data_IF_569656780161
#
_entry.id   IF_569656780161
#
_cell.length_a   1.000
_cell.length_b   1.000
_cell.length_c   1.000
_cell.angle_alpha   90.00
_cell.angle_beta   90.00
_cell.angle_gamma   90.00
#
_symmetry.space_group_name_H-M   'P 1'
#
loop_
_entity.id
_entity.type
_entity.pdbx_description
1 polymer ?
#
# COMPACT_ATOMS: atom_id res chain seq x y z
N UNK A 1 30.79 -16.46 -25.86
CA UNK A 1 29.83 -15.43 -26.65
C UNK A 1 28.24 -16.03 -26.70
N UNK A 2 27.42 -16.11 -26.11
CA UNK A 2 26.25 -16.30 -26.42
C UNK A 2 25.35 -15.57 -27.48
N UNK A 3 25.36 -15.85 -28.22
CA UNK A 3 23.98 -14.90 -29.52
C UNK A 3 22.77 -15.15 -28.38
N UNK A 4 22.24 -14.00 -27.98
CA UNK A 4 20.95 -13.94 -27.82
C UNK A 4 20.30 -13.60 -29.09
N UNK A 5 19.47 -14.51 -29.36
CA UNK A 5 18.87 -14.78 -30.67
C UNK A 5 17.74 -13.65 -30.20
N UNK A 6 17.35 -12.65 -31.03
CA UNK A 6 16.78 -11.79 -30.68
C UNK A 6 15.18 -12.40 -31.68
N UNK A 7 14.02 -12.86 -30.79
CA UNK A 7 13.32 -13.58 -31.24
C UNK A 7 12.51 -12.05 -31.98
N UNK A 8 11.81 -12.10 -33.58
CA UNK A 8 11.45 -11.22 -34.13
C UNK A 8 10.03 -10.88 -33.91
N UNK A 9 9.33 -11.28 -32.17
CA UNK A 9 8.02 -11.09 -32.40
C UNK A 9 8.01 -10.28 -30.69
N UNK A 10 8.77 -9.19 -30.48
CA UNK A 10 8.23 -8.16 -29.37
C UNK A 10 7.48 -7.09 -30.21
N UNK A 11 5.97 -7.43 -29.85
CA UNK A 11 5.13 -6.24 -29.56
C UNK A 11 5.38 -5.56 -28.50
N UNK A 12 6.20 -5.95 -27.65
CA UNK A 12 6.36 -5.30 -26.41
C UNK A 12 7.52 -4.39 -25.97
N UNK A 13 8.00 -3.66 -26.93
CA UNK A 13 8.86 -2.62 -26.41
C UNK A 13 9.45 -2.77 -24.71
N UNK A 14 10.36 -3.05 -24.75
CA UNK A 14 10.82 -2.82 -23.15
C UNK A 14 11.00 -1.29 -22.74
N UNK A 15 11.09 -0.64 -23.72
CA UNK A 15 11.17 1.20 -22.92
C UNK A 15 9.67 1.73 -23.01
N UNK A 16 8.72 0.76 -23.47
CA UNK A 16 7.02 1.04 -22.79
C UNK A 16 6.85 0.96 -21.25
N UNK A 17 7.73 -0.31 -20.43
CA UNK A 17 7.26 -0.91 -19.46
C UNK A 17 7.80 0.20 -18.48
N UNK A 18 8.61 1.25 -18.17
CA UNK A 18 8.29 2.34 -17.34
C UNK A 18 7.26 3.36 -17.52
N UNK A 19 6.79 3.55 -18.88
CA UNK A 19 5.93 4.71 -18.97
C UNK A 19 4.44 4.11 -18.67
N UNK A 20 4.06 2.77 -18.90
CA UNK A 20 2.69 2.26 -18.11
C UNK A 20 2.95 1.37 -16.99
N UNK A 21 3.98 1.07 -16.15
CA UNK A 21 4.23 1.17 -15.13
C UNK A 21 3.64 2.33 -13.78
N UNK A 22 4.69 3.84 -13.95
CA UNK A 22 4.63 4.82 -13.98
C UNK A 22 2.94 5.25 -13.70
N UNK A 23 2.60 5.19 -14.90
CA UNK A 23 1.08 5.67 -15.09
C UNK A 23 -0.02 4.91 -14.17
N UNK A 24 0.74 3.33 -13.72
CA UNK A 24 -0.21 2.73 -13.14
C UNK A 24 -0.37 3.39 -11.63
N UNK A 25 1.11 3.09 -11.35
CA UNK A 25 1.32 4.01 -10.28
C UNK A 25 0.54 5.07 -9.61
N UNK A 26 0.78 6.30 -10.62
CA UNK A 26 -0.13 7.05 -10.20
C UNK A 26 -1.51 7.25 -9.78
N UNK A 27 -2.43 6.40 -10.92
CA UNK A 27 -3.20 6.24 -10.92
C UNK A 27 -3.43 5.41 -9.49
N UNK A 28 -2.62 4.97 -8.85
CA UNK A 28 -2.90 4.10 -7.75
C UNK A 28 -2.45 5.33 -6.49
N UNK A 29 -2.05 6.08 -6.68
CA UNK A 29 -1.65 7.21 -5.85
C UNK A 29 -2.61 8.10 -5.67
N UNK A 30 -2.98 8.51 -7.19
CA UNK A 30 -4.37 9.48 -7.17
C UNK A 30 -5.64 8.86 -6.51
N UNK A 31 -5.67 7.94 -6.62
CA UNK A 31 -7.04 6.51 -6.20
C UNK A 31 -6.76 6.91 -4.60
N UNK A 32 -5.57 6.52 -3.85
CA UNK A 32 -5.20 6.44 -2.64
C UNK A 32 -5.56 7.95 -2.03
N UNK A 33 -5.18 8.97 -2.63
CA UNK A 33 -5.56 10.41 -2.06
C UNK A 33 -7.09 11.30 -2.24
N UNK A 34 -7.57 10.80 -3.63
CA UNK A 34 -8.81 10.74 -3.50
C UNK A 34 -9.49 9.93 -2.68
N UNK A 35 -9.09 8.84 -1.81
CA UNK A 35 -9.90 8.28 -0.90
C UNK A 35 -9.53 8.76 0.44
N UNK A 36 -8.74 9.71 0.97
CA UNK A 36 -8.51 10.24 1.43
C UNK A 36 -9.12 11.22 1.84
N UNK A 37 -9.17 12.50 0.55
CA UNK A 37 -9.77 13.75 0.59
C UNK A 37 -11.65 13.61 0.37
N UNK A 38 -11.62 12.73 -0.36
CA UNK A 38 -13.37 11.98 -0.60
C UNK A 38 -13.61 10.49 -0.36
N UNK A 39 -13.73 10.30 0.91
CA UNK A 39 -13.94 8.63 1.29
C UNK A 39 -15.14 8.34 0.79
N UNK A 40 -16.23 8.97 0.55
CA UNK A 40 -17.45 8.26 -0.13
C UNK A 40 -17.36 8.32 -1.76
N UNK A 41 -16.55 8.86 -2.39
CA UNK A 41 -16.04 8.59 -3.69
C UNK A 41 -14.98 8.05 -3.88
N UNK A 42 -14.02 7.86 -3.03
CA UNK A 42 -13.18 6.07 -3.27
C UNK A 42 -13.80 4.66 -3.06
N UNK A 43 -14.65 5.01 -2.09
CA UNK A 43 -15.32 3.48 -1.80
C UNK A 43 -16.02 3.42 -3.40
N UNK A 44 -16.62 3.95 -3.97
CA UNK A 44 -17.20 3.92 -5.47
C UNK A 44 -16.29 3.45 -6.29
N UNK A 45 -14.84 3.77 -6.45
CA UNK A 45 -13.75 2.56 -7.10
C UNK A 45 -13.66 1.72 -7.22
N UNK A 46 -14.11 1.24 -6.15
CA UNK A 46 -14.14 -0.61 -5.56
C UNK A 46 -15.23 -1.05 -6.30
N UNK A 47 -16.69 -0.28 -6.27
CA UNK A 47 -17.87 -0.88 -6.80
C UNK A 47 -18.37 -0.61 -5.61
N UNK A 48 -18.45 -0.40 -4.68
CA UNK A 48 -19.02 0.00 -3.16
C UNK A 48 -19.36 1.18 -2.97
N UNK A 49 -20.82 0.84 -2.93
CA UNK A 49 -21.89 2.48 -3.13
C UNK A 49 -22.37 2.78 -1.42
N UNK A 50 -22.21 3.87 -0.82
CA UNK A 50 -22.82 3.74 0.62
C UNK A 50 -24.12 4.00 0.28
N UNK A 51 -24.56 3.39 1.17
CA UNK A 51 -26.12 3.39 0.93
C UNK A 51 -26.61 4.76 1.46
N UNK A 52 -27.98 4.90 0.96
CA UNK A 52 -28.68 5.90 1.16
C UNK A 52 -29.27 6.31 2.79
N UNK A 53 -28.59 7.25 3.32
CA UNK A 53 -28.68 7.74 4.74
C UNK A 53 -30.28 7.84 5.23
N UNK A 54 -31.40 8.14 4.29
CA UNK A 54 -32.50 7.69 4.55
C UNK A 54 -33.80 6.64 4.65
N UNK A 55 -32.61 4.94 3.66
CA UNK A 55 -33.45 4.12 3.75
C UNK A 55 -32.40 3.14 4.21
N UNK A 56 -31.17 3.23 5.02
CA UNK A 56 -30.22 2.37 4.94
C UNK A 56 -30.85 1.51 5.78
N UNK A 57 -31.00 -0.10 5.84
CA UNK A 57 -31.24 -1.00 7.07
C UNK A 57 -29.75 -1.21 7.74
N UNK A 58 -29.98 -1.75 8.89
CA UNK A 58 -28.79 -2.11 9.65
C UNK A 58 -28.21 -3.16 9.27
N UNK A 59 -28.67 -4.31 7.88
CA UNK A 59 -27.66 -5.17 7.28
C UNK A 59 -26.94 -4.94 6.24
N UNK A 60 -27.56 -3.73 5.52
CA UNK A 60 -26.95 -2.90 4.18
C UNK A 60 -25.34 -2.16 4.96
N UNK A 61 -25.47 -1.57 5.74
CA UNK A 61 -25.01 -0.56 6.78
C UNK A 61 -23.71 -1.48 7.20
N UNK A 62 -24.00 -2.42 7.38
CA UNK A 62 -22.86 -3.67 8.49
C UNK A 62 -22.28 -4.28 6.88
N UNK A 63 -22.45 -4.17 5.65
CA UNK A 63 -22.10 -5.16 4.50
C UNK A 63 -21.59 -3.92 3.98
N UNK A 64 -22.11 -2.72 3.69
CA UNK A 64 -20.55 -1.80 3.71
C UNK A 64 -19.52 -1.43 4.44
N UNK A 65 -19.75 -1.55 5.54
CA UNK A 65 -18.77 -1.73 6.52
C UNK A 65 -17.73 -2.68 6.37
N UNK A 66 -18.28 -4.16 6.08
CA UNK A 66 -17.52 -5.24 5.98
C UNK A 66 -16.77 -5.38 4.60
N UNK A 67 -17.45 -4.83 3.60
CA UNK A 67 -16.82 -4.59 2.60
C UNK A 67 -15.52 -3.29 2.64
N UNK A 68 -15.78 -2.49 2.97
CA UNK A 68 -14.90 -1.58 3.09
C UNK A 68 -13.09 -2.21 4.26
N UNK A 69 -13.72 -2.99 4.80
CA UNK A 69 -12.80 -3.86 5.70
C UNK A 69 -11.84 -4.59 5.22
N UNK A 70 -12.63 -5.20 4.08
CA UNK A 70 -12.36 -5.97 3.54
C UNK A 70 -11.00 -6.00 2.54
N UNK A 71 -11.78 -4.50 1.77
CA UNK A 71 -10.88 -3.74 0.75
C UNK A 71 -9.32 -3.71 1.51
N UNK A 72 -9.82 -2.67 2.06
CA UNK A 72 -8.07 -2.68 3.00
C UNK A 72 -7.33 -3.86 3.67
N UNK A 73 -8.24 -4.65 4.20
CA UNK A 73 -7.33 -6.00 4.24
C UNK A 73 -6.81 -6.95 2.95
N UNK A 74 -7.41 -6.23 1.73
CA UNK A 74 -6.52 -6.75 0.91
C UNK A 74 -5.71 -6.36 -0.39
N UNK A 75 -5.98 -5.03 0.28
CA UNK A 75 -4.75 -3.80 -0.22
C UNK A 75 -3.52 -3.94 0.91
N UNK A 76 -3.73 -4.08 2.53
CA UNK A 76 -2.40 -4.71 2.97
C UNK A 76 -1.73 -5.81 2.35
N UNK A 77 -2.67 -7.01 2.47
CA UNK A 77 -2.35 -8.52 2.06
C UNK A 77 -1.39 -8.02 0.99
N UNK A 78 -2.07 -7.73 -0.13
CA UNK A 78 -1.12 -8.09 -1.23
C UNK A 78 0.36 -6.97 -1.55
N UNK A 79 0.15 -5.42 -0.89
CA UNK A 79 1.29 -4.84 -0.58
C UNK A 79 2.67 -5.28 0.11
N UNK A 80 2.00 -5.93 1.18
CA UNK A 80 3.04 -6.77 1.95
C UNK A 80 3.41 -8.26 1.19
N UNK A 81 3.03 -9.03 0.58
CA UNK A 81 3.40 -9.97 -0.30
C UNK A 81 4.28 -9.29 -1.65
N UNK A 82 4.02 -7.77 -1.93
CA UNK A 82 5.02 -7.12 -2.99
C UNK A 82 6.74 -6.96 -2.03
N UNK A 83 6.73 -6.77 -0.90
CA UNK A 83 7.82 -6.50 -0.23
C UNK A 83 8.17 -7.73 0.05
N UNK A 84 7.60 -8.83 0.57
CA UNK A 84 7.67 -10.44 0.52
C UNK A 84 8.28 -11.09 -0.29
N UNK A 85 7.58 -10.72 -2.05
CA UNK A 85 8.42 -11.10 -3.07
C UNK A 85 9.82 -10.48 -3.50
N UNK A 86 10.02 -9.07 -3.26
CA UNK A 86 11.25 -8.32 -3.31
C UNK A 86 12.63 -9.33 -2.54
N UNK A 87 12.20 -9.23 -1.22
CA UNK A 87 12.77 -10.19 -0.12
C UNK A 87 13.68 -11.25 -0.53
N UNK A 88 12.15 -11.94 -1.10
CA UNK A 88 12.50 -13.50 -1.29
C UNK A 88 13.45 -13.90 -3.12
N UNK A 89 12.90 -12.58 -4.04
CA UNK A 89 13.90 -12.42 -5.24
C UNK A 89 14.92 -12.06 -4.80
N UNK A 90 15.14 -10.72 -4.05
CA UNK A 90 16.49 -10.62 -3.25
C UNK A 90 17.62 -11.79 -3.08
N UNK A 91 17.26 -12.49 -2.14
CA UNK A 91 18.35 -13.66 -1.52
C UNK A 91 18.27 -15.07 -2.11
N UNK A 92 17.39 -15.23 -2.91
CA UNK A 92 16.75 -17.02 -3.78
C UNK A 92 17.52 -16.37 -4.95
N UNK A 93 17.10 -16.00 -5.88
CA UNK A 93 17.01 -15.96 -7.26
C UNK A 93 18.36 -15.48 -7.19
N UNK A 94 18.69 -16.66 -9.06
CA UNK A 94 19.69 -16.84 -9.53
C UNK A 94 20.54 -15.80 -10.21
N UNK A 95 19.56 -14.55 -10.39
CA UNK A 95 19.87 -13.00 -11.13
C UNK A 95 19.92 -12.32 -9.94
N UNK A 96 20.14 -12.35 -8.60
CA UNK A 96 20.50 -11.27 -7.80
C UNK A 96 21.81 -11.84 -7.04
N UNK A 97 22.09 -13.51 -7.27
CA UNK A 97 23.36 -14.38 -6.55
C UNK A 97 24.35 -13.93 -7.33
N UNK A 98 24.11 -13.84 -8.73
CA UNK A 98 24.95 -13.44 -9.89
C UNK A 98 25.06 -12.47 -10.39
N UNK A 99 24.78 -11.28 -9.90
CA UNK A 99 24.92 -9.89 -10.29
C UNK A 99 24.82 -9.36 -9.44
N UNK A 100 26.09 -8.23 -8.68
CA UNK A 100 26.05 -7.71 -7.25
C UNK A 100 24.81 -6.58 -7.58
N UNK A 101 25.10 -5.57 -9.01
CA UNK A 101 24.33 -4.36 -9.21
C UNK A 101 22.98 -4.95 -9.30
N UNK A 102 21.89 -6.22 -9.54
CA UNK A 102 20.77 -6.29 -9.86
C UNK A 102 20.36 -6.68 -8.15
N UNK A 103 21.36 -7.90 -7.32
CA UNK A 103 20.86 -7.42 -5.83
C UNK A 103 20.63 -6.16 -5.44
N UNK A 104 22.00 -4.90 -5.45
CA UNK A 104 21.59 -3.80 -5.09
C UNK A 104 20.16 -2.52 -5.60
N UNK A 105 19.88 -3.17 -6.70
CA UNK A 105 18.85 -3.11 -7.03
C UNK A 105 18.20 -3.22 -6.11
N UNK A 106 17.18 -4.02 -6.02
CA UNK A 106 16.19 -5.48 -5.54
C UNK A 106 16.25 -4.76 -3.70
N UNK A 107 17.27 -4.65 -3.47
CA UNK A 107 17.86 -4.18 -1.60
C UNK A 107 16.85 -2.76 -1.57
N UNK A 108 17.92 -1.52 -2.98
CA UNK A 108 17.49 -0.11 -2.76
C UNK A 108 15.82 -0.14 -3.15
N UNK A 109 15.25 -1.16 -3.80
CA UNK A 109 13.70 -1.20 -3.69
C UNK A 109 12.88 -1.22 -2.63
N UNK A 110 13.34 -2.41 -1.91
CA UNK A 110 12.94 -2.32 -0.81
C UNK A 110 13.14 -1.30 0.30
N UNK A 111 13.97 -0.93 0.44
CA UNK A 111 14.27 0.19 1.42
C UNK A 111 13.02 1.92 0.85
N UNK A 112 13.08 1.76 -0.87
CA UNK A 112 12.15 2.81 -1.35
C UNK A 112 10.53 2.33 -0.70
N UNK A 113 10.34 1.24 -1.05
CA UNK A 113 8.78 0.64 -0.56
C UNK A 113 8.60 0.22 0.71
N UNK A 114 9.53 -0.11 1.70
CA UNK A 114 9.58 0.56 3.20
C UNK A 114 9.41 1.59 4.12
N UNK A 115 10.03 2.62 3.14
CA UNK A 115 10.31 4.52 3.26
C UNK A 115 8.89 4.87 3.18
N UNK A 116 8.20 4.77 1.94
CA UNK A 116 7.13 4.87 1.65
C UNK A 116 5.99 4.83 1.90
N UNK A 117 6.11 3.08 2.52
CA UNK A 117 5.32 2.43 3.06
C UNK A 117 4.50 2.82 4.64
N UNK A 118 5.84 3.85 5.35
CA UNK A 118 5.45 3.79 6.83
C UNK A 118 4.30 5.06 6.72
N UNK A 119 4.35 5.35 5.27
CA UNK A 119 2.91 6.65 4.71
C UNK A 119 2.16 5.96 5.14
N UNK A 120 1.58 4.62 5.98
CA UNK A 120 -0.05 4.01 6.17
C UNK A 120 0.31 4.16 6.96
N UNK A 121 1.21 4.18 8.12
CA UNK A 121 1.26 4.37 9.93
C UNK A 121 0.85 5.57 9.97
N UNK A 122 1.29 6.94 9.44
CA UNK A 122 1.24 8.18 9.57
C UNK A 122 -0.30 8.77 9.29
N UNK A 123 -0.34 8.34 7.84
CA UNK A 123 -2.07 8.40 7.70
C UNK A 123 -2.91 7.61 8.34
N UNK A 124 -2.75 6.39 8.79
CA UNK A 124 -3.63 5.55 10.04
C UNK A 124 -3.53 6.51 10.81
N UNK A 125 -2.52 6.95 11.66
CA UNK A 125 -2.61 7.76 12.73
C UNK A 125 -3.94 8.61 12.76
N UNK A 126 -3.23 9.84 11.61
CA UNK A 126 -4.29 10.79 11.14
C UNK A 126 -5.81 10.97 10.98
N UNK A 127 -5.74 9.96 10.39
CA UNK A 127 -7.66 9.19 10.06
C UNK A 127 -8.30 9.08 11.88
N UNK A 128 -7.48 8.11 12.43
CA UNK A 128 -7.73 7.14 13.80
C UNK A 128 -8.08 8.71 14.83
N UNK A 129 -6.97 9.69 14.54
CA UNK A 129 -7.37 10.78 15.37
C UNK A 129 -8.70 11.45 14.85
N UNK A 130 -8.56 11.80 13.57
CA UNK A 130 -9.77 12.05 13.08
C UNK A 130 -11.26 11.88 13.70
N UNK A 131 -11.29 10.32 13.62
CA UNK A 131 -12.38 9.83 13.69
C UNK A 131 -12.75 9.90 15.55
N UNK A 132 -11.96 9.98 16.28
CA UNK A 132 -11.82 10.17 17.92
C UNK A 132 -12.50 10.99 18.04
N UNK A 133 -12.26 12.66 17.13
CA UNK A 133 -12.79 13.74 17.14
C UNK A 133 -13.91 14.10 16.72
N UNK A 134 -14.75 13.24 15.80
CA UNK A 134 -15.91 13.52 15.55
C UNK A 134 -17.00 13.46 16.60
N UNK A 135 -18.21 13.51 16.10
CA UNK A 135 -19.93 14.24 16.92
C UNK A 135 -19.92 12.61 17.52
N UNK A 136 -20.20 12.28 18.77
CA UNK A 136 -20.64 10.67 19.03
C UNK A 136 -19.59 9.85 18.78
N UNK A 137 -18.53 10.02 19.28
CA UNK A 137 -16.87 8.78 19.38
C UNK A 137 -17.32 8.10 20.94
N UNK A 138 -17.21 7.39 21.15
CA UNK A 138 -17.79 6.75 22.43
C UNK A 138 -16.43 6.74 23.23
N UNK A 139 -16.34 6.62 24.72
CA UNK A 139 -15.46 6.36 25.37
C UNK A 139 -14.63 5.33 25.39
N UNK A 140 -15.05 3.97 24.47
CA UNK A 140 -14.16 3.08 23.93
C UNK A 140 -13.25 3.48 22.73
N UNK A 141 -14.02 4.27 21.61
CA UNK A 141 -13.43 4.61 20.47
C UNK A 141 -12.44 5.64 20.93
N UNK A 142 -12.46 6.27 21.56
CA UNK A 142 -11.40 7.37 22.24
C UNK A 142 -10.01 6.61 23.18
N UNK A 143 -10.14 5.59 23.74
CA UNK A 143 -9.61 4.92 24.52
C UNK A 143 -8.73 4.09 23.67
N UNK A 144 -9.50 3.31 22.36
CA UNK A 144 -9.02 2.48 21.59
C UNK A 144 -8.29 2.61 20.47
N UNK A 145 -8.78 4.33 19.78
CA UNK A 145 -7.88 5.40 19.37
C UNK A 145 -6.76 5.54 19.72
N UNK A 146 -6.84 6.09 21.02
CA UNK A 146 -5.35 6.60 20.68
C UNK A 146 -4.29 5.73 21.84
N UNK A 147 -4.35 4.17 21.87
CA UNK A 147 -3.95 3.13 21.57
C UNK A 147 -2.87 2.77 20.27
N UNK A 148 -4.03 2.93 19.38
CA UNK A 148 -3.60 2.45 17.76
C UNK A 148 -3.11 3.76 17.49
N UNK A 149 -3.26 4.81 17.72
CA UNK A 149 -2.45 6.07 17.41
C UNK A 149 -1.19 6.31 17.83
N UNK A 150 -1.05 5.58 18.85
CA UNK A 150 0.53 5.45 19.29
C UNK A 150 1.59 4.09 18.80
N UNK A 151 0.37 3.29 18.32
CA UNK A 151 1.22 1.96 18.18
C UNK A 151 1.35 2.31 16.34
N UNK A 152 0.92 2.76 15.47
CA UNK A 152 1.10 2.91 14.08
C UNK A 152 2.23 3.72 14.46
N UNK A 153 2.40 5.09 15.24
CA UNK A 153 3.74 5.58 15.15
C UNK A 153 4.84 4.82 15.71
N UNK A 154 4.72 4.41 16.70
CA UNK A 154 6.22 3.05 17.02
C UNK A 154 6.03 2.30 16.11
N UNK A 155 5.34 1.90 15.14
CA UNK A 155 5.51 0.58 14.37
C UNK A 155 6.21 1.79 13.18
N UNK A 156 5.99 2.39 13.01
CA UNK A 156 6.90 3.16 11.97
C UNK A 156 8.37 3.75 12.22
N UNK A 157 8.92 3.49 13.28
CA UNK A 157 10.14 3.60 13.70
C UNK A 157 10.60 2.42 12.98
N UNK A 158 11.15 0.95 13.63
CA UNK A 158 11.50 0.35 12.79
C UNK A 158 11.33 -0.17 11.48
N UNK A 159 10.41 0.31 10.94
CA UNK A 159 9.99 0.20 9.31
C UNK A 159 11.19 1.26 8.71
N UNK A 160 10.66 2.78 9.22
CA UNK A 160 12.05 3.44 8.71
C UNK A 160 13.31 3.16 8.57
N UNK A 161 13.53 2.61 9.49
CA UNK A 161 14.98 2.22 9.93
C UNK A 161 15.25 1.28 9.31
N UNK A 162 14.93 0.37 9.07
CA UNK A 162 14.82 -0.48 8.64
C UNK A 162 15.02 0.33 6.69
N UNK A 163 14.02 0.34 6.24
CA UNK A 163 13.87 0.77 4.74
C UNK A 163 15.59 2.05 4.53
N UNK A 164 16.08 2.62 5.51
CA UNK A 164 17.06 3.73 5.55
C UNK A 164 18.32 2.57 5.46
N UNK A 165 18.25 1.42 6.05
CA UNK A 165 19.21 0.40 6.18
C UNK A 165 19.65 -0.24 4.78
N UNK A 166 18.44 -0.27 4.07
CA UNK A 166 18.28 -1.03 3.22
C UNK A 166 18.68 -0.13 1.47
N UNK A 167 18.32 1.05 2.07
CA UNK A 167 18.90 2.08 0.89
C UNK A 167 20.23 2.35 1.01
N UNK A 168 21.08 2.75 2.48
CA UNK A 168 22.35 3.28 2.42
C UNK A 168 23.19 2.35 2.62
N UNK A 169 23.00 0.81 3.16
CA UNK A 169 23.99 -0.34 3.45
C UNK A 169 23.62 -1.31 2.55
#
# INVERSE_FOLDING_TARGET
MASLNASPTSWWKPAALPLFTGLLALLGAADGVLNLAKPEGGAATFGIVPPPRDTVTPAQFDAFHHALIKVKGARNLHMSSCILGLVLYGQFSDVCRASPLAATAVRRCLGIVLMLGSGVGFSGAAVVSEYMGSPGASDEALEVGRAKVKGHLIANVPILALGLIYLLY
#
